data_IF_690239159652
#
_entry.id   IF_690239159652
#
_cell.length_a   1.000
_cell.length_b   1.000
_cell.length_c   1.000
_cell.angle_alpha   90.00
_cell.angle_beta   90.00
_cell.angle_gamma   90.00
#
_symmetry.space_group_name_H-M   'P 1'
#
loop_
_entity.id
_entity.type
_entity.pdbx_description
1 polymer ?
#
# COMPACT_ATOMS: atom_id res chain seq x y z
N UNK A 1 14.22 -10.55 5.98
CA UNK A 1 13.69 -10.23 5.23
C UNK A 1 12.66 -9.44 5.91
N UNK A 2 12.04 -7.94 6.00
CA UNK A 2 11.07 -7.40 6.26
C UNK A 2 10.08 -7.07 5.70
N UNK A 3 8.76 -7.27 5.81
CA UNK A 3 7.29 -7.58 5.46
C UNK A 3 6.09 -6.42 5.86
N UNK A 4 6.33 -5.55 5.34
CA UNK A 4 5.41 -3.82 6.20
C UNK A 4 4.40 -3.22 5.14
N UNK A 5 2.80 -3.48 5.55
CA UNK A 5 1.99 -2.69 5.16
C UNK A 5 2.35 -0.97 4.63
N UNK A 6 2.28 -0.45 3.35
CA UNK A 6 2.60 1.07 3.93
C UNK A 6 2.46 1.87 4.63
N UNK A 7 0.75 1.79 5.13
CA UNK A 7 -0.06 2.26 6.05
C UNK A 7 0.56 2.68 7.76
N UNK A 8 1.22 0.94 7.84
CA UNK A 8 1.44 0.36 8.72
C UNK A 8 2.91 1.09 9.19
N UNK A 9 3.68 1.42 7.96
CA UNK A 9 5.14 1.68 8.42
C UNK A 9 5.43 3.06 8.48
N UNK A 10 4.37 4.06 7.73
CA UNK A 10 3.73 5.49 8.23
C UNK A 10 3.83 5.69 9.17
N UNK A 11 2.63 4.90 10.11
CA UNK A 11 1.93 5.18 11.42
C UNK A 11 3.19 4.76 12.62
N UNK A 12 3.94 3.64 12.32
CA UNK A 12 5.28 3.45 13.36
C UNK A 12 6.54 4.35 13.10
N UNK A 13 6.57 5.24 12.46
CA UNK A 13 7.76 6.01 11.63
C UNK A 13 7.07 6.99 12.53
N UNK A 14 5.93 7.89 12.33
CA UNK A 14 4.91 8.91 13.10
C UNK A 14 4.97 8.93 14.33
N UNK A 15 4.70 7.61 14.61
CA UNK A 15 4.89 7.34 16.20
C UNK A 15 6.17 7.33 16.89
N UNK A 16 7.39 6.77 16.41
CA UNK A 16 8.85 6.83 16.59
C UNK A 16 9.32 8.42 16.57
N UNK A 17 8.75 9.43 15.66
CA UNK A 17 9.78 10.65 15.45
C UNK A 17 8.76 10.97 16.75
N UNK A 18 7.64 11.36 16.95
CA UNK A 18 6.95 11.91 18.30
C UNK A 18 7.54 11.35 19.96
N UNK A 19 7.73 10.12 19.21
CA UNK A 19 8.90 9.60 20.63
C UNK A 19 10.16 9.79 20.48
N UNK A 20 10.68 10.51 19.99
CA UNK A 20 12.07 10.85 19.91
C UNK A 20 13.02 9.55 18.94
N UNK A 21 12.07 8.71 18.66
CA UNK A 21 12.85 7.35 18.73
C UNK A 21 13.59 6.84 17.05
N UNK A 22 12.77 7.93 16.56
CA UNK A 22 12.98 8.00 14.75
C UNK A 22 14.52 6.81 14.13
N UNK A 23 15.45 7.71 15.02
CA UNK A 23 16.49 6.75 14.22
C UNK A 23 16.51 5.40 14.47
N UNK A 24 16.17 5.11 15.75
CA UNK A 24 16.07 3.69 16.16
C UNK A 24 15.48 2.80 15.06
N UNK A 25 14.35 3.37 14.79
CA UNK A 25 13.34 2.85 13.97
C UNK A 25 13.34 2.79 12.05
N UNK A 26 14.17 3.61 11.77
CA UNK A 26 15.01 3.59 10.83
C UNK A 26 15.73 2.95 10.52
N UNK A 27 17.14 3.04 11.44
CA UNK A 27 17.99 1.47 11.52
C UNK A 27 17.61 0.67 11.30
N UNK A 28 16.63 0.19 12.58
CA UNK A 28 15.65 -1.09 11.87
C UNK A 28 15.06 -1.52 10.95
N UNK A 29 14.55 -0.36 10.11
CA UNK A 29 13.89 -0.82 9.11
C UNK A 29 14.97 -0.72 7.93
N UNK A 30 16.13 -0.12 7.95
CA UNK A 30 17.33 -0.01 7.03
C UNK A 30 18.29 -1.39 7.29
N UNK A 31 18.24 -2.23 7.84
CA UNK A 31 18.74 -3.31 8.48
C UNK A 31 19.00 -4.34 7.88
N UNK A 32 17.67 -4.68 7.16
CA UNK A 32 16.90 -6.45 6.43
C UNK A 32 17.76 -5.67 4.92
N UNK A 33 18.53 -7.26 4.56
CA UNK A 33 18.82 -6.91 2.65
C UNK A 33 17.57 -7.04 2.09
N UNK A 34 16.34 -7.06 1.97
CA UNK A 34 15.00 -6.83 1.79
C UNK A 34 14.29 -6.49 2.13
N UNK A 35 13.54 -5.41 2.14
CA UNK A 35 12.64 -4.40 2.62
C UNK A 35 11.35 -4.66 1.59
N UNK A 36 10.46 -5.03 1.90
CA UNK A 36 9.24 -5.13 1.18
C UNK A 36 8.17 -4.39 1.79
N UNK A 37 6.87 -2.88 1.25
CA UNK A 37 6.41 -2.60 1.75
C UNK A 37 5.18 -2.54 0.47
N UNK A 38 4.02 -3.19 1.19
CA UNK A 38 3.01 -3.79 0.52
C UNK A 38 1.72 -2.08 0.23
N UNK A 39 0.99 -2.85 -0.27
CA UNK A 39 -0.16 -1.32 -0.61
C UNK A 39 0.18 0.11 -0.38
N UNK A 40 1.19 0.55 -1.20
CA UNK A 40 1.39 1.88 -1.57
C UNK A 40 0.18 2.46 -2.17
N UNK A 41 -0.01 3.87 -2.05
CA UNK A 41 -1.29 4.78 -2.58
C UNK A 41 -2.60 4.13 -2.65
N UNK A 42 -3.03 3.20 -1.53
CA UNK A 42 -4.43 3.23 -1.22
C UNK A 42 -4.82 4.56 -0.32
N UNK A 43 -4.09 5.10 0.45
CA UNK A 43 -4.45 5.99 0.74
C UNK A 43 -3.07 7.34 0.75
N UNK A 44 -3.63 8.19 0.59
CA UNK A 44 -2.76 10.00 0.71
C UNK A 44 -2.14 9.76 1.87
N UNK A 45 -0.88 10.34 1.90
CA UNK A 45 -0.20 10.67 2.82
C UNK A 45 -0.17 11.91 3.54
N UNK A 46 0.18 12.35 4.78
CA UNK A 46 0.24 13.54 5.41
C UNK A 46 1.74 14.14 4.91
N UNK A 47 1.93 15.04 4.77
CA UNK A 47 3.34 15.47 4.15
C UNK A 47 4.36 14.79 5.22
N UNK A 48 4.15 15.15 6.55
CA UNK A 48 5.20 14.31 7.61
C UNK A 48 5.32 13.07 7.14
N UNK A 49 3.84 12.59 6.89
CA UNK A 49 4.42 10.76 6.29
C UNK A 49 5.09 10.93 5.42
N UNK A 50 5.17 11.67 4.19
CA UNK A 50 6.21 11.25 3.04
C UNK A 50 7.05 11.95 3.46
N UNK A 51 7.57 12.87 4.32
CA UNK A 51 8.97 13.27 4.46
C UNK A 51 9.94 11.73 5.41
N UNK A 52 8.83 11.50 6.21
CA UNK A 52 9.36 10.04 7.23
C UNK A 52 9.79 8.96 5.65
N UNK A 53 8.89 9.15 5.25
CA UNK A 53 9.21 7.76 4.17
C UNK A 53 10.23 7.85 3.23
N UNK A 54 10.47 9.32 3.25
CA UNK A 54 11.73 9.64 2.02
C UNK A 54 12.61 9.72 2.97
N UNK A 55 13.20 9.36 4.29
CA UNK A 55 14.33 9.53 5.20
C UNK A 55 14.83 8.15 5.27
N UNK A 56 13.79 7.27 4.92
CA UNK A 56 13.70 5.65 4.79
C UNK A 56 14.23 5.35 3.67
N UNK A 57 13.65 5.80 2.66
CA UNK A 57 14.28 5.31 1.37
C UNK A 57 15.51 6.25 0.68
N UNK A 58 15.76 6.61 1.58
CA UNK A 58 17.17 7.77 1.18
C UNK A 58 18.53 6.86 2.13
N UNK A 59 17.74 6.30 3.39
CA UNK A 59 18.96 5.15 4.06
C UNK A 59 19.26 3.95 3.27
N UNK A 60 17.84 3.69 2.28
CA UNK A 60 18.01 2.58 1.80
C UNK A 60 18.69 2.73 0.17
N UNK A 61 18.94 4.08 -0.22
CA UNK A 61 19.35 3.82 -1.43
C UNK A 61 20.86 3.41 -1.80
N UNK A 62 20.80 2.52 -2.55
CA UNK A 62 22.46 2.22 -2.87
C UNK A 62 22.89 0.85 -1.51
N UNK A 63 21.98 0.94 -0.82
CA UNK A 63 22.87 0.16 0.25
C UNK A 63 21.64 -0.79 1.03
N UNK A 64 20.38 -1.34 0.49
CA UNK A 64 19.52 -2.37 0.61
C UNK A 64 18.65 -2.24 -0.48
N UNK A 65 18.04 -3.68 -0.67
CA UNK A 65 16.86 -3.77 -1.42
C UNK A 65 15.77 -3.53 -1.36
N UNK A 66 14.79 -3.07 -2.18
CA UNK A 66 13.01 -2.30 -1.77
C UNK A 66 12.08 -2.81 -2.85
N UNK A 67 11.03 -3.56 -2.69
CA UNK A 67 10.14 -4.07 -3.32
C UNK A 67 8.88 -3.10 -2.75
N UNK A 68 8.25 -2.98 -3.75
CA UNK A 68 7.04 -1.77 -3.41
C UNK A 68 6.14 -2.64 -4.22
N UNK A 69 4.71 -2.71 -3.57
CA UNK A 69 3.59 -3.34 -4.35
C UNK A 69 2.81 -1.81 -4.29
N UNK A 70 2.03 -1.47 -5.45
CA UNK A 70 0.82 0.00 -5.43
C UNK A 70 0.06 -0.85 -6.48
N UNK A 71 -1.15 -0.31 -6.06
CA UNK A 71 -2.49 -0.56 -6.99
C UNK A 71 -2.66 0.86 -8.05
N UNK A 72 -1.66 2.29 -7.80
CA UNK A 72 -1.34 3.28 -8.62
C UNK A 72 -0.08 3.00 -9.37
N UNK A 73 -0.55 4.04 -10.47
CA UNK A 73 1.05 4.06 -11.52
C UNK A 73 1.70 4.77 -10.60
N UNK A 74 3.12 4.56 -10.91
CA UNK A 74 4.19 5.28 -10.63
C UNK A 74 4.08 6.88 -10.84
N UNK A 75 3.50 7.53 -11.87
CA UNK A 75 3.14 8.61 -12.57
C UNK A 75 1.96 9.11 -10.86
N UNK A 76 1.36 8.80 -11.23
CA UNK A 76 0.29 8.96 -9.81
C UNK A 76 0.84 9.52 -8.40
N UNK A 77 1.99 8.83 -8.31
CA UNK A 77 2.67 9.13 -6.89
C UNK A 77 2.91 10.45 -6.21
N UNK A 78 3.03 11.37 -6.95
CA UNK A 78 2.60 12.69 -6.84
C UNK A 78 1.58 13.05 -5.92
N UNK A 79 -0.03 12.80 -6.20
CA UNK A 79 -0.86 12.51 -5.30
C UNK A 79 -0.86 11.70 -4.74
N UNK A 80 -0.12 10.51 -4.14
CA UNK A 80 0.30 9.71 -3.19
C UNK A 80 0.86 10.32 -2.39
N UNK A 81 2.10 11.13 -2.01
CA UNK A 81 2.76 11.21 -1.35
C UNK A 81 2.48 13.03 -0.48
N UNK A 82 1.46 13.55 -1.49
CA UNK A 82 0.89 14.93 -1.34
C UNK A 82 1.63 16.63 -1.63
N UNK A 83 3.10 16.27 -1.66
CA UNK A 83 4.03 16.88 -1.98
C UNK A 83 4.61 16.75 -3.50
N UNK A 84 4.77 17.38 -4.50
CA UNK A 84 5.40 16.94 -5.83
C UNK A 84 7.03 16.95 -5.69
N UNK A 85 7.33 17.91 -5.22
CA UNK A 85 8.72 17.98 -4.91
C UNK A 85 9.09 16.45 -3.78
N UNK A 86 8.95 16.09 -3.01
CA UNK A 86 8.98 14.99 -2.33
C UNK A 86 8.85 13.66 -2.96
N UNK A 87 7.53 13.65 -3.62
CA UNK A 87 7.09 12.37 -4.40
C UNK A 87 8.40 12.12 -5.42
N UNK A 88 8.99 13.19 -6.35
CA UNK A 88 9.85 13.57 -7.44
C UNK A 88 11.15 13.05 -6.40
N UNK A 89 11.73 13.63 -5.38
CA UNK A 89 12.76 12.69 -4.52
C UNK A 89 12.79 11.40 -4.10
N UNK A 90 11.80 11.00 -3.54
CA UNK A 90 11.70 9.61 -3.43
C UNK A 90 11.73 8.95 -4.96
N UNK A 91 11.00 9.02 -5.76
CA UNK A 91 10.80 8.11 -7.30
C UNK A 91 12.00 8.54 -7.77
N UNK A 92 12.70 9.44 -7.92
CA UNK A 92 14.43 9.26 -8.44
C UNK A 92 15.52 8.30 -7.89
N UNK A 93 15.33 8.28 -6.43
CA UNK A 93 16.18 7.53 -5.68
C UNK A 93 15.70 5.67 -5.79
N UNK A 94 14.36 5.79 -5.82
CA UNK A 94 13.95 4.52 -6.12
C UNK A 94 13.54 4.21 -7.47
N UNK A 95 13.64 4.64 -8.44
CA UNK A 95 13.97 4.45 -9.96
C UNK A 95 15.25 4.51 -10.58
N UNK A 96 15.87 5.12 -9.78
CA UNK A 96 17.68 4.58 -10.37
C UNK A 96 18.01 3.55 -10.28
N UNK A 97 17.96 2.57 -9.54
CA UNK A 97 17.81 1.40 -9.87
C UNK A 97 17.10 0.47 -9.46
N UNK A 98 15.76 0.78 -10.29
CA UNK A 98 14.50 -0.56 -10.74
C UNK A 98 14.50 -0.90 -11.37
N UNK A 99 13.24 -2.48 -11.00
CA UNK A 99 12.76 -2.64 -12.33
C UNK A 99 11.57 -2.32 -11.53
N UNK A 100 10.97 -1.95 -12.77
CA UNK A 100 8.96 -1.55 -12.85
C UNK A 100 8.42 -2.57 -13.44
N UNK A 101 7.78 -3.31 -12.42
CA UNK A 101 6.62 -4.64 -13.18
C UNK A 101 5.18 -3.86 -13.26
N UNK A 102 4.84 -3.72 -14.65
CA UNK A 102 3.46 -3.22 -14.35
C UNK A 102 2.67 -4.32 -14.69
N UNK A 103 1.77 -4.87 -13.85
CA UNK A 103 0.76 -6.29 -13.76
C UNK A 103 -0.68 -5.74 -14.06
N UNK A 104 -1.19 -6.51 -15.52
CA UNK A 104 -2.57 -6.21 -16.16
C UNK A 104 -2.68 -7.54 -16.04
N UNK A 105 -4.19 -7.61 -15.86
CA UNK A 105 -5.39 -8.47 -15.81
C UNK A 105 -6.03 -8.25 -14.87
N UNK A 106 -7.38 -9.50 -15.32
CA UNK A 106 -8.38 -9.19 -14.19
C UNK A 106 -7.73 -10.19 -12.41
N UNK A 107 -8.62 -9.49 -11.84
CA UNK A 107 -8.13 -9.83 -10.36
C UNK A 107 -8.03 -10.91 -9.83
N UNK A 108 -7.15 -11.95 -9.69
CA UNK A 108 -7.07 -13.33 -9.26
C UNK A 108 -8.44 -13.47 -7.98
N UNK A 109 -8.50 -12.43 -7.14
CA UNK A 109 -9.61 -13.04 -6.12
C UNK A 109 -11.11 -13.15 -6.80
N UNK A 110 -11.12 -12.85 -8.02
CA UNK A 110 -12.69 -12.96 -8.76
C UNK A 110 -12.41 -14.10 -9.46
N UNK A 111 -12.08 -14.96 -10.01
CA UNK A 111 -11.46 -16.57 -10.27
C UNK A 111 -12.08 -17.45 -9.29
N UNK A 112 -12.06 -16.95 -7.93
CA UNK A 112 -12.21 -18.02 -6.92
C UNK A 112 -13.63 -17.73 -6.42
N UNK A 113 -14.08 -16.96 -6.42
CA UNK A 113 -15.96 -16.90 -6.36
C UNK A 113 -16.21 -18.11 -7.80
N UNK A 114 -17.35 -18.46 -7.43
CA UNK A 114 -17.97 -19.29 -8.27
C UNK A 114 -19.16 -18.30 -8.51
N UNK A 115 -19.27 -17.59 -9.86
CA UNK A 115 -20.29 -16.98 -10.15
C UNK A 115 -21.31 -17.36 -9.29
N UNK A 116 -22.09 -16.79 -8.43
CA UNK A 116 -23.62 -17.53 -7.38
C UNK A 116 -23.99 -17.62 -9.04
N UNK A 117 -24.12 -19.16 -9.35
CA UNK A 117 -25.33 -19.46 -10.56
C UNK A 117 -26.87 -19.54 -10.60
N UNK A 118 -27.30 -18.88 -11.39
CA UNK A 118 -28.61 -18.21 -11.40
C UNK A 118 -29.77 -19.44 -11.05
N UNK A 119 -29.15 -20.77 -10.85
CA UNK A 119 -30.32 -21.80 -10.56
C UNK A 119 -31.09 -21.40 -9.15
N UNK A 120 -30.66 -20.26 -8.37
CA UNK A 120 -31.36 -19.89 -6.83
C UNK A 120 -32.74 -18.98 -7.14
N UNK A 121 -33.13 -18.93 -8.55
CA UNK A 121 -34.68 -17.81 -8.81
C UNK A 121 -35.34 -19.02 -8.79
N UNK A 122 -35.92 -20.20 -8.61
CA UNK A 122 -36.61 -21.61 -8.72
C UNK A 122 -37.14 -21.69 -7.01
N UNK A 123 -36.40 -21.37 -6.03
CA UNK A 123 -36.89 -22.26 -4.92
C UNK A 123 -37.40 -20.84 -3.89
N UNK A 124 -37.79 -19.74 -4.28
CA UNK A 124 -38.57 -19.37 -3.06
C UNK A 124 -40.31 -19.66 -3.11
N UNK A 125 -41.03 -20.22 -2.31
CA UNK A 125 -42.24 -20.33 -2.23
C UNK A 125 -42.87 -19.32 -2.27
N UNK A 126 -44.18 -18.84 -3.27
CA UNK A 126 -44.62 -17.54 -3.26
C UNK A 126 -45.81 -17.14 -2.37
N UNK A 127 -45.21 -18.04 -1.00
CA UNK A 127 -46.57 -17.72 -0.04
C UNK A 127 -45.37 -16.95 1.57
N UNK A 128 -45.24 -16.24 0.89
CA UNK A 128 -44.56 -15.15 2.27
C UNK A 128 -44.31 -13.80 1.90
N UNK A 129 -45.61 -13.40 2.00
CA UNK A 129 -45.37 -11.49 2.02
C UNK A 129 -45.52 -11.54 2.98
N UNK A 130 -44.13 -11.31 3.54
CA UNK A 130 -43.87 -9.85 4.83
C UNK A 130 -42.67 -9.95 5.28
N UNK A 131 -42.23 -8.52 4.83
CA UNK A 131 -40.97 -7.52 5.49
C UNK A 131 -39.57 -8.24 5.01
N UNK A 132 -39.10 -7.86 4.10
CA UNK A 132 -37.36 -7.85 4.30
C UNK A 132 -37.29 -6.31 4.94
N UNK A 133 -36.02 -6.31 5.83
CA UNK A 133 -36.31 -5.36 6.69
C UNK A 133 -34.53 -4.29 5.95
N UNK A 134 -34.40 -3.34 5.57
CA UNK A 134 -33.37 -2.42 4.99
C UNK A 134 -32.20 -2.56 5.68
N UNK A 135 -31.66 -3.22 4.99
CA UNK A 135 -30.21 -3.32 6.07
C UNK A 135 -28.82 -1.49 5.29
N UNK A 136 -29.13 -0.78 6.15
CA UNK A 136 -27.99 0.20 5.87
C UNK A 136 -26.70 -0.41 6.27
#
# INVERSE_FOLDING_TARGET
>A
MLFVPATTLVATLAKAHAEGRLEEKLAHCAKPKLLIIDELGYLPFEPDAAHLFFQLVSRRYERGALLVTSNRAVGEWGTVFGDPVVATAILDRMLHHSHVVTIRGQSYRRKTTPMFSPEWRGAVPRDAEGSVPDVV
#
